data_IF_828795217984
#
_entry.id   IF_828795217984
#
_cell.length_a   1.000
_cell.length_b   1.000
_cell.length_c   1.000
_cell.angle_alpha   90.00
_cell.angle_beta   90.00
_cell.angle_gamma   90.00
#
_symmetry.space_group_name_H-M   'P 1'
#
loop_
_entity.id
_entity.type
_entity.pdbx_description
1 polymer ?
#
# COMPACT_ATOMS: atom_id res chain seq x y z
N UNK A 1 -6.89 2.90 -8.19
CA UNK A 1 -5.64 2.61 -7.68
C UNK A 1 -6.21 1.67 -6.72
N UNK A 2 -5.18 0.78 -7.04
CA UNK A 2 -5.47 -0.80 -6.30
C UNK A 2 -4.44 -1.26 -5.59
N UNK A 3 -4.82 -2.47 -4.34
CA UNK A 3 -3.79 -2.97 -3.93
C UNK A 3 -3.78 -4.20 -3.52
N UNK A 4 -2.94 -5.37 -3.65
CA UNK A 4 -3.60 -6.64 -3.64
C UNK A 4 -2.92 -7.50 -2.49
N UNK A 5 -3.65 -8.42 -1.98
CA UNK A 5 -3.49 -9.18 -0.71
C UNK A 5 -2.06 -10.37 -0.90
N UNK A 6 -1.90 -11.46 -0.22
CA UNK A 6 -1.56 -12.36 -0.48
C UNK A 6 0.10 -12.33 -0.89
N UNK A 7 1.03 -11.50 -1.07
CA UNK A 7 2.20 -11.26 -1.33
C UNK A 7 3.30 -11.51 0.29
N UNK A 8 3.58 -12.34 0.10
CA UNK A 8 4.85 -12.19 1.25
C UNK A 8 5.87 -11.44 1.52
N UNK A 9 5.30 -10.52 2.50
CA UNK A 9 6.71 -9.80 2.63
C UNK A 9 6.24 -8.15 2.15
N UNK A 10 5.50 -8.06 1.11
CA UNK A 10 5.42 -6.63 0.43
C UNK A 10 4.04 -6.64 0.30
N UNK A 11 3.30 -5.12 0.15
CA UNK A 11 2.23 -4.63 -0.65
C UNK A 11 2.22 -4.45 -1.39
N UNK A 12 1.75 -4.95 -2.89
CA UNK A 12 1.94 -3.92 -3.94
C UNK A 12 0.78 -3.02 -4.04
N UNK A 13 1.21 -2.16 -4.46
CA UNK A 13 -0.06 -1.15 -5.35
C UNK A 13 0.04 -0.94 -6.80
N UNK A 14 -1.19 -0.51 -7.37
CA UNK A 14 -1.02 -0.57 -9.06
C UNK A 14 -1.53 0.62 -9.12
N UNK A 15 -1.05 1.73 -10.26
CA UNK A 15 -2.26 2.87 -10.87
C UNK A 15 -3.15 2.15 -11.34
N UNK A 16 -4.65 2.86 -11.42
CA UNK A 16 -5.29 2.67 -12.25
C UNK A 16 -5.27 3.41 -13.77
N UNK A 17 -4.53 4.59 -13.64
CA UNK A 17 -4.47 5.07 -14.73
C UNK A 17 -3.07 4.10 -16.23
N UNK A 18 -2.54 3.33 -15.53
CA UNK A 18 -1.70 2.64 -15.73
C UNK A 18 -1.50 0.99 -15.59
N UNK A 19 -2.82 0.49 -16.05
CA UNK A 19 -3.28 -0.75 -15.94
C UNK A 19 -2.29 -1.93 -15.98
N UNK A 20 -2.12 -1.75 -17.04
CA UNK A 20 -0.55 -2.54 -17.81
C UNK A 20 1.17 -2.34 -17.23
N UNK A 21 1.11 -1.11 -16.66
CA UNK A 21 2.03 -0.98 -15.56
C UNK A 21 2.76 -1.36 -14.38
N UNK A 22 4.09 -1.95 -13.96
CA UNK A 22 4.85 -2.51 -12.91
C UNK A 22 3.94 -1.84 -11.75
N UNK A 23 3.60 -2.53 -10.86
CA UNK A 23 3.34 -2.33 -9.57
C UNK A 23 4.69 -1.98 -8.64
N UNK A 24 4.35 -0.91 -7.83
CA UNK A 24 5.19 -0.43 -7.06
C UNK A 24 4.80 -1.51 -5.35
N UNK A 25 5.70 -2.23 -5.00
CA UNK A 25 6.54 -2.78 -4.20
C UNK A 25 6.61 -2.26 -2.64
N UNK A 26 5.60 -2.08 -1.57
CA UNK A 26 6.46 -1.23 -0.68
C UNK A 26 6.08 -2.38 0.91
N UNK A 27 7.31 -2.45 1.65
CA UNK A 27 7.59 -3.80 2.57
C UNK A 27 6.10 -3.55 3.65
N UNK A 28 5.64 -5.29 4.14
CA UNK A 28 4.68 -5.05 4.74
C UNK A 28 4.93 -4.23 6.22
N UNK A 29 5.82 -4.03 6.34
CA UNK A 29 5.87 -3.23 7.77
C UNK A 29 5.70 -1.70 7.53
N UNK A 30 6.40 -1.02 6.83
CA UNK A 30 6.31 0.07 5.87
C UNK A 30 4.72 0.61 5.39
N UNK A 31 4.29 -0.44 5.19
CA UNK A 31 2.38 -0.20 4.78
C UNK A 31 1.53 -0.09 6.02
N UNK A 32 1.77 -1.35 7.01
CA UNK A 32 1.36 -0.96 8.63
C UNK A 32 1.92 0.29 9.15
N UNK A 33 2.62 0.63 8.89
CA UNK A 33 3.44 1.90 10.02
C UNK A 33 2.36 2.88 9.05
N UNK A 34 2.05 3.40 7.68
CA UNK A 34 1.90 4.21 7.17
C UNK A 34 0.06 4.05 7.66
N UNK A 35 -0.69 2.94 7.47
CA UNK A 35 -1.93 2.46 7.88
C UNK A 35 -1.98 3.20 9.07
N UNK A 36 -1.07 2.65 10.30
CA UNK A 36 -1.11 3.01 11.95
C UNK A 36 -1.18 4.51 11.67
N UNK A 37 -0.50 5.21 10.94
CA UNK A 37 -0.31 6.73 10.80
C UNK A 37 -1.91 7.44 10.68
N UNK A 38 -2.40 6.89 9.87
CA UNK A 38 -3.78 7.21 9.40
C UNK A 38 -4.76 7.63 10.49
N UNK A 39 -4.40 6.04 11.06
CA UNK A 39 -5.30 5.78 11.93
C UNK A 39 -5.49 6.71 13.72
N UNK A 40 -3.83 6.74 13.76
CA UNK A 40 -3.02 7.98 15.09
C UNK A 40 -3.10 9.39 14.88
N UNK A 41 -3.45 9.71 12.90
CA UNK A 41 -3.67 11.21 12.87
C UNK A 41 -5.07 11.37 12.85
N UNK A 42 -5.85 10.93 13.07
CA UNK A 42 -7.36 10.71 13.57
C UNK A 42 -7.51 11.94 14.13
N UNK A 43 -6.86 13.06 14.78
CA UNK A 43 -6.45 13.87 15.71
C UNK A 43 -7.14 15.23 14.48
N UNK A 44 -8.45 15.59 14.46
CA UNK A 44 -8.57 17.49 13.87
C UNK A 44 -8.91 17.30 13.02
#
# INVERSE_FOLDING_TARGET
MEVADGFPGVVPVRDSKNPDGPAMAFPTTSWTAFITGLKTNNHR
#
